data_IF_702125271294
#
_entry.id   IF_702125271294
#
_cell.length_a   1.000
_cell.length_b   1.000
_cell.length_c   1.000
_cell.angle_alpha   90.00
_cell.angle_beta   90.00
_cell.angle_gamma   90.00
#
_symmetry.space_group_name_H-M   'P 1'
#
loop_
_entity.id
_entity.type
_entity.pdbx_description
1 polymer ?
#
# COMPACT_ATOMS: atom_id res chain seq x y z
N UNK A 1 -22.37 -34.73 -48.14
CA UNK A 1 -22.19 -34.78 -46.94
C UNK A 1 -23.06 -33.42 -45.98
N UNK A 2 -24.57 -33.75 -45.95
CA UNK A 2 -25.08 -32.58 -44.59
C UNK A 2 -26.42 -33.20 -44.24
N UNK A 3 -26.50 -34.27 -44.07
CA UNK A 3 -27.78 -35.23 -43.36
C UNK A 3 -27.27 -35.36 -42.18
N UNK A 4 -26.05 -35.66 -41.77
CA UNK A 4 -25.57 -36.74 -40.29
C UNK A 4 -25.20 -35.51 -39.10
N UNK A 5 -25.08 -34.19 -39.53
CA UNK A 5 -25.04 -32.75 -38.71
C UNK A 5 -26.53 -32.65 -38.12
N UNK A 6 -27.42 -32.49 -39.06
CA UNK A 6 -29.12 -32.34 -38.59
C UNK A 6 -29.78 -33.23 -37.51
N UNK A 7 -29.13 -34.93 -37.96
CA UNK A 7 -30.06 -36.04 -36.75
C UNK A 7 -29.23 -36.05 -35.76
N UNK A 8 -28.05 -35.01 -35.33
CA UNK A 8 -26.93 -35.16 -34.03
C UNK A 8 -28.06 -33.92 -33.50
N UNK A 9 -28.41 -33.06 -33.74
CA UNK A 9 -29.12 -31.90 -33.40
C UNK A 9 -30.25 -32.27 -32.83
N UNK A 10 -31.29 -33.10 -33.70
CA UNK A 10 -32.60 -33.38 -33.33
C UNK A 10 -32.81 -34.14 -32.69
N UNK A 11 -31.85 -35.13 -32.07
CA UNK A 11 -31.60 -36.02 -30.93
C UNK A 11 -30.91 -35.50 -29.78
N UNK A 12 -29.94 -34.69 -29.95
CA UNK A 12 -29.71 -33.75 -28.61
C UNK A 12 -30.88 -32.59 -28.26
N UNK A 13 -31.68 -32.36 -29.20
CA UNK A 13 -33.38 -31.74 -28.49
C UNK A 13 -34.06 -32.50 -27.98
N UNK A 14 -34.11 -33.54 -28.34
CA UNK A 14 -34.89 -34.83 -28.20
C UNK A 14 -34.59 -35.20 -26.76
N UNK A 15 -33.21 -35.38 -26.06
CA UNK A 15 -32.93 -35.74 -24.64
C UNK A 15 -33.10 -34.99 -23.82
N UNK A 16 -33.08 -33.12 -24.57
CA UNK A 16 -33.32 -32.32 -23.73
C UNK A 16 -34.61 -31.75 -22.80
N UNK A 17 -35.53 -32.27 -24.02
CA UNK A 17 -36.91 -32.24 -24.07
C UNK A 17 -37.38 -33.11 -23.01
N UNK A 18 -37.12 -34.65 -22.84
CA UNK A 18 -37.46 -35.78 -22.29
C UNK A 18 -37.19 -35.39 -20.70
N UNK A 19 -36.33 -34.32 -20.30
CA UNK A 19 -35.98 -34.10 -18.75
C UNK A 19 -36.93 -33.43 -17.85
N UNK A 20 -37.67 -32.42 -18.87
CA UNK A 20 -38.49 -31.26 -18.22
C UNK A 20 -39.97 -32.15 -18.32
N UNK A 21 -40.17 -33.05 -18.37
CA UNK A 21 -41.68 -33.80 -17.80
C UNK A 21 -42.02 -34.76 -16.69
N UNK A 22 -40.82 -35.68 -16.10
CA UNK A 22 -40.69 -36.00 -15.00
C UNK A 22 -40.50 -35.15 -13.34
N UNK A 23 -40.72 -34.20 -13.30
CA UNK A 23 -40.92 -33.41 -12.24
C UNK A 23 -42.15 -33.34 -11.86
N UNK A 24 -42.64 -34.24 -10.77
CA UNK A 24 -43.96 -34.47 -10.99
C UNK A 24 -43.90 -33.09 -9.46
N UNK A 25 -44.38 -32.08 -9.69
CA UNK A 25 -44.74 -30.90 -8.59
C UNK A 25 -45.95 -30.58 -7.61
N UNK A 26 -46.57 -31.79 -7.57
CA UNK A 26 -48.19 -31.93 -7.28
C UNK A 26 -47.97 -32.50 -5.68
N UNK A 27 -46.97 -32.27 -4.76
CA UNK A 27 -47.44 -32.13 -3.45
C UNK A 27 -45.93 -32.31 -2.56
N UNK A 28 -45.88 -31.00 -2.48
CA UNK A 28 -45.11 -30.16 -1.26
C UNK A 28 -46.18 -30.43 -0.49
N UNK A 29 -45.65 -31.11 0.30
CA UNK A 29 -46.72 -31.55 1.72
C UNK A 29 -45.99 -30.16 2.79
N UNK A 30 -46.75 -29.42 3.43
CA UNK A 30 -46.80 -28.45 4.09
C UNK A 30 -46.06 -29.25 5.78
N UNK A 31 -45.88 -30.32 5.92
CA UNK A 31 -45.01 -30.92 7.40
C UNK A 31 -43.55 -30.44 7.22
N UNK A 32 -42.84 -31.17 5.58
CA UNK A 32 -41.37 -30.76 5.23
C UNK A 32 -41.12 -29.74 5.36
N UNK A 33 -41.86 -28.09 5.34
CA UNK A 33 -41.68 -26.97 5.23
C UNK A 33 -41.70 -26.60 7.01
N UNK A 34 -42.58 -27.10 7.54
CA UNK A 34 -42.53 -27.38 8.73
C UNK A 34 -41.61 -27.73 9.73
N UNK A 35 -40.79 -28.35 9.24
CA UNK A 35 -39.14 -29.22 10.29
C UNK A 35 -38.10 -28.41 9.69
N UNK A 36 -38.44 -27.96 8.47
CA UNK A 36 -36.75 -26.95 7.95
C UNK A 36 -36.80 -25.68 9.44
N UNK A 37 -37.76 -24.97 9.82
CA UNK A 37 -38.24 -24.01 10.32
C UNK A 37 -38.09 -24.14 11.79
N UNK A 38 -38.01 -25.34 12.12
CA UNK A 38 -38.39 -25.51 13.48
C UNK A 38 -36.74 -25.72 13.93
N UNK A 39 -35.88 -25.95 13.17
CA UNK A 39 -34.49 -26.57 13.70
C UNK A 39 -33.79 -25.02 13.48
N UNK A 40 -34.59 -23.75 13.76
CA UNK A 40 -34.04 -22.49 13.18
C UNK A 40 -33.58 -21.61 14.43
N UNK A 41 -34.78 -22.27 15.41
CA UNK A 41 -35.10 -21.15 16.10
C UNK A 41 -34.89 -21.59 17.48
N UNK A 42 -33.64 -22.86 18.30
CA UNK A 42 -33.01 -22.83 19.71
C UNK A 42 -31.94 -22.29 19.76
N UNK A 43 -31.26 -21.45 18.67
CA UNK A 43 -30.27 -20.55 18.74
C UNK A 43 -29.72 -19.53 19.25
N UNK A 44 -30.82 -18.68 19.58
CA UNK A 44 -30.45 -17.19 20.10
C UNK A 44 -31.61 -17.24 21.77
N UNK A 45 -31.08 -17.25 22.49
CA UNK A 45 -31.17 -16.60 24.07
C UNK A 45 -30.47 -15.96 24.47
N UNK A 46 -30.26 -14.79 24.37
CA UNK A 46 -29.41 -14.01 24.94
C UNK A 46 -29.38 -14.09 26.45
N UNK A 47 -27.97 -14.01 26.84
CA UNK A 47 -27.63 -14.16 28.30
C UNK A 47 -28.16 -12.68 29.35
N UNK A 48 -29.30 -12.78 29.96
CA UNK A 48 -29.48 -12.01 31.04
C UNK A 48 -28.17 -11.22 31.41
N UNK A 49 -28.27 -9.63 31.20
CA UNK A 49 -27.14 -8.79 31.38
C UNK A 49 -27.26 -8.32 33.05
N UNK A 50 -25.78 -8.79 33.51
CA UNK A 50 -25.65 -8.19 34.76
C UNK A 50 -25.63 -6.59 35.20
N UNK A 51 -25.58 -6.29 36.10
CA UNK A 51 -25.68 -4.89 35.86
C UNK A 51 -24.05 -3.96 35.32
N UNK A 52 -24.34 -3.01 34.74
CA UNK A 52 -22.88 -3.40 33.88
C UNK A 52 -22.38 -1.73 34.70
N UNK A 53 -21.27 -1.89 35.34
CA UNK A 53 -20.54 -0.70 35.74
C UNK A 53 -20.56 0.60 35.14
N UNK A 54 -21.23 1.65 35.58
CA UNK A 54 -20.80 2.78 35.10
C UNK A 54 -19.45 3.21 34.05
N UNK A 55 -19.78 3.17 32.82
CA UNK A 55 -18.67 4.21 31.95
C UNK A 55 -18.18 4.89 32.57
N UNK A 56 -16.66 4.39 33.60
CA UNK A 56 -15.58 5.31 33.55
C UNK A 56 -15.25 6.16 32.56
N UNK A 57 -15.59 7.43 32.32
CA UNK A 57 -14.97 8.52 31.36
C UNK A 57 -14.01 7.90 30.91
N UNK A 58 -13.51 7.85 29.64
CA UNK A 58 -12.39 7.56 28.91
C UNK A 58 -11.25 8.97 29.71
N UNK A 59 -10.63 8.53 30.51
CA UNK A 59 -9.43 10.35 30.77
C UNK A 59 -9.43 10.64 29.19
N UNK A 60 -9.24 11.99 29.36
CA UNK A 60 -9.00 12.66 28.14
C UNK A 60 -7.83 12.03 27.54
N UNK A 61 -7.86 11.30 25.80
CA UNK A 61 -6.59 10.95 25.78
C UNK A 61 -5.50 12.29 25.26
N UNK A 62 -4.70 11.99 25.92
CA UNK A 62 -3.42 13.15 25.96
C UNK A 62 -3.35 13.64 24.68
N UNK A 63 -3.31 14.55 23.78
CA UNK A 63 -3.53 14.89 22.65
C UNK A 63 -1.78 14.39 22.05
N UNK A 64 -1.57 14.46 20.97
CA UNK A 64 -0.15 13.17 21.25
C UNK A 64 0.63 15.29 21.41
N UNK A 65 1.33 14.90 22.61
CA UNK A 65 2.79 16.02 22.52
C UNK A 65 3.62 15.88 21.14
N UNK A 66 3.17 17.26 20.73
CA UNK A 66 4.39 17.31 19.48
C UNK A 66 5.65 17.55 20.06
N UNK A 67 6.41 16.61 19.85
CA UNK A 67 7.98 16.37 20.43
C UNK A 67 8.42 17.66 19.85
N UNK A 68 8.42 18.44 20.15
CA UNK A 68 9.42 19.78 19.44
C UNK A 68 10.61 19.49 19.68
N UNK A 69 11.54 18.54 18.91
CA UNK A 69 12.76 18.07 18.79
C UNK A 69 13.79 18.90 18.53
N UNK A 70 13.14 20.22 18.74
CA UNK A 70 13.99 21.67 18.71
C UNK A 70 14.05 21.95 20.52
N UNK A 71 15.64 21.00 20.94
CA UNK A 71 15.78 21.82 22.63
C UNK A 71 15.28 22.76 23.23
N UNK A 72 14.45 22.54 24.04
CA UNK A 72 14.22 23.66 24.98
C UNK A 72 15.20 24.59 25.17
N UNK A 73 15.19 25.58 24.96
CA UNK A 73 16.43 26.41 25.65
C UNK A 73 16.52 27.34 27.35
N UNK A 74 16.91 25.96 27.85
CA UNK A 74 17.60 26.53 28.98
C UNK A 74 18.55 26.81 29.41
N UNK A 75 18.74 28.00 29.24
CA UNK A 75 19.59 28.84 29.58
C UNK A 75 20.73 28.77 30.90
N UNK A 76 21.74 27.57 30.36
CA UNK A 76 22.42 27.48 31.74
C UNK A 76 24.11 28.73 31.48
N UNK A 77 24.25 28.95 32.70
CA UNK A 77 25.16 30.37 32.77
C UNK A 77 26.75 29.74 32.39
N UNK A 78 27.16 30.99 32.43
CA UNK A 78 28.39 31.02 31.67
C UNK A 78 29.62 30.38 32.63
N UNK A 79 30.41 29.66 31.95
CA UNK A 79 31.93 29.26 32.52
C UNK A 79 33.09 29.92 31.05
N UNK A 80 34.19 30.59 31.13
CA UNK A 80 34.95 31.21 30.57
C UNK A 80 36.10 30.58 30.57
N UNK A 81 36.68 30.18 29.28
CA UNK A 81 37.86 30.36 29.18
C UNK A 81 38.25 29.66 27.86
N UNK A 82 39.15 29.94 26.72
CA UNK A 82 39.55 29.26 25.71
C UNK A 82 38.66 29.83 24.52
N UNK A 83 38.77 30.84 23.84
CA UNK A 83 38.47 31.41 22.31
C UNK A 83 39.37 31.07 21.46
N UNK A 84 39.02 29.65 21.10
CA UNK A 84 38.79 28.88 19.63
C UNK A 84 37.34 29.32 18.97
N UNK A 85 37.06 30.08 18.13
CA UNK A 85 35.89 30.17 17.58
C UNK A 85 35.48 28.90 16.87
N UNK A 86 34.95 27.75 16.81
CA UNK A 86 34.65 27.18 16.23
C UNK A 86 32.86 27.01 16.32
N UNK A 87 32.42 27.84 14.99
CA UNK A 87 30.98 28.14 14.90
C UNK A 87 30.53 27.21 14.68
N UNK A 88 29.96 26.23 15.84
CA UNK A 88 28.74 25.04 15.80
C UNK A 88 27.95 25.61 14.85
N UNK A 89 27.57 25.97 14.47
CA UNK A 89 25.56 26.15 13.76
C UNK A 89 25.33 24.60 14.23
N UNK A 90 24.43 24.35 15.10
CA UNK A 90 23.44 23.66 16.12
C UNK A 90 22.08 24.13 14.71
N UNK A 91 22.38 23.71 13.31
CA UNK A 91 21.04 24.08 12.50
C UNK A 91 20.29 22.27 13.09
N UNK A 92 19.37 23.09 13.35
CA UNK A 92 18.16 21.98 13.71
C UNK A 92 17.61 22.14 11.92
N UNK A 93 17.96 21.25 11.13
CA UNK A 93 18.01 21.23 9.40
C UNK A 93 16.29 21.88 9.39
N UNK A 94 16.11 22.95 9.17
CA UNK A 94 14.95 23.43 8.72
C UNK A 94 13.79 23.00 7.39
N UNK A 95 14.80 22.24 7.04
CA UNK A 95 14.09 21.42 6.13
C UNK A 95 12.98 20.60 6.17
N UNK A 96 11.52 20.75 6.09
CA UNK A 96 10.44 20.56 6.76
C UNK A 96 10.18 18.64 6.32
N UNK A 97 10.70 18.26 4.84
CA UNK A 97 10.70 17.14 4.24
C UNK A 97 12.16 16.27 3.84
N UNK A 98 12.26 15.32 4.88
CA UNK A 98 13.66 14.88 4.80
C UNK A 98 13.55 12.72 4.67
N UNK A 99 13.57 12.58 3.85
CA UNK A 99 13.67 11.14 3.91
C UNK A 99 14.76 10.35 3.56
N UNK A 100 15.22 9.31 4.20
CA UNK A 100 16.46 8.93 4.91
C UNK A 100 15.66 7.04 3.61
N UNK A 101 16.72 6.47 3.27
CA UNK A 101 16.74 5.24 3.03
C UNK A 101 16.83 3.98 3.63
N UNK A 102 16.13 3.57 3.79
CA UNK A 102 16.32 1.89 4.64
C UNK A 102 16.52 0.65 3.78
N UNK A 103 15.98 -0.07 2.73
CA UNK A 103 16.09 -0.90 1.37
C UNK A 103 15.59 -0.72 0.67
N UNK A 104 15.23 -1.86 -0.31
CA UNK A 104 15.35 -2.02 -1.61
C UNK A 104 15.31 -3.59 -1.54
N UNK A 105 14.19 -3.98 -2.75
CA UNK A 105 13.92 -5.41 -3.35
C UNK A 105 14.99 -5.34 -4.45
N UNK A 106 15.21 -4.63 -5.66
CA UNK A 106 15.97 -4.91 -6.56
C UNK A 106 17.29 -4.51 -6.49
N UNK A 107 18.48 -4.90 -6.19
CA UNK A 107 19.62 -4.26 -5.74
C UNK A 107 20.50 -3.63 -7.04
N UNK A 108 21.36 -2.53 -6.85
CA UNK A 108 21.91 -2.26 -8.51
C UNK A 108 22.87 -3.53 -9.01
N UNK A 109 23.13 -3.14 -10.17
CA UNK A 109 23.26 -4.25 -11.09
C UNK A 109 22.79 -5.83 -11.07
N UNK A 110 21.36 -5.69 -10.83
CA UNK A 110 20.49 -6.98 -11.21
C UNK A 110 20.65 -7.02 -12.40
N UNK A 111 20.71 -8.48 -13.12
CA UNK A 111 20.65 -8.57 -14.25
C UNK A 111 19.15 -9.58 -14.58
N UNK A 112 18.54 -8.53 -15.69
CA UNK A 112 17.05 -9.14 -16.33
C UNK A 112 17.68 -9.17 -17.83
N UNK A 113 16.67 -10.09 -18.53
CA UNK A 113 16.59 -9.80 -19.94
C UNK A 113 15.66 -9.19 -20.82
N UNK A 114 15.87 -8.71 -22.10
CA UNK A 114 15.39 -7.62 -22.31
C UNK A 114 13.31 -7.77 -22.53
N UNK A 115 13.04 -6.73 -21.95
CA UNK A 115 11.73 -6.40 -21.88
C UNK A 115 11.19 -7.62 -20.66
N UNK A 116 11.89 -8.17 -19.60
CA UNK A 116 11.63 -8.83 -18.30
C UNK A 116 10.94 -7.80 -17.41
N UNK A 117 9.67 -8.23 -16.91
CA UNK A 117 8.87 -7.18 -16.09
C UNK A 117 9.40 -7.52 -14.13
N UNK A 118 9.95 -6.72 -13.96
CA UNK A 118 10.36 -6.55 -12.25
C UNK A 118 9.61 -5.31 -11.52
N UNK A 119 9.33 -5.70 -10.44
CA UNK A 119 8.90 -4.44 -9.58
C UNK A 119 10.32 -4.62 -8.50
N UNK A 120 10.17 -2.87 -8.51
CA UNK A 120 10.99 -1.86 -7.37
C UNK A 120 10.49 -1.61 -6.41
N UNK A 121 10.62 -1.66 -5.11
CA UNK A 121 10.46 -1.40 -4.23
C UNK A 121 11.64 -0.67 -3.40
N UNK A 122 11.55 0.77 -3.22
CA UNK A 122 12.10 1.47 -2.14
C UNK A 122 11.11 1.81 -0.67
N UNK A 123 12.04 1.40 0.53
CA UNK A 123 11.84 1.19 1.96
C UNK A 123 12.41 3.01 2.05
N UNK A 124 11.49 3.79 2.82
CA UNK A 124 11.85 5.15 3.50
C UNK A 124 11.49 4.99 4.14
N UNK A 125 12.18 6.15 5.26
CA UNK A 125 11.76 6.48 6.48
C UNK A 125 11.50 8.16 6.41
N UNK A 126 10.49 8.66 6.65
CA UNK A 126 10.29 10.05 7.40
C UNK A 126 11.15 10.30 8.34
N UNK A 127 12.15 11.37 8.27
CA UNK A 127 13.32 11.84 9.24
C UNK A 127 13.10 13.36 9.13
N UNK A 128 12.04 13.78 8.66
CA UNK A 128 12.02 15.30 8.53
C UNK A 128 10.62 15.24 10.13
N UNK A 129 10.26 16.44 9.97
CA UNK A 129 8.94 16.86 10.67
C UNK A 129 7.73 17.41 10.16
N UNK A 130 7.80 17.50 8.91
CA UNK A 130 6.15 17.30 7.91
C UNK A 130 5.77 15.92 7.88
N UNK A 131 4.53 15.52 8.42
CA UNK A 131 3.62 14.47 8.01
C UNK A 131 3.54 14.66 5.95
N UNK A 132 4.31 13.09 5.16
CA UNK A 132 3.98 13.17 4.19
C UNK A 132 2.14 12.94 4.20
N UNK A 133 1.57 13.35 2.94
CA UNK A 133 0.26 13.16 2.56
C UNK A 133 0.70 12.48 1.12
N UNK A 134 -0.52 11.83 0.96
CA UNK A 134 -1.32 11.22 -0.43
C UNK A 134 -0.86 12.01 -1.55
N UNK A 135 -0.97 13.32 -1.54
CA UNK A 135 -0.24 13.93 -2.78
C UNK A 135 1.03 14.33 -2.70
N UNK A 136 1.88 13.70 -1.71
CA UNK A 136 3.21 13.54 -2.43
C UNK A 136 3.33 12.29 -3.24
N UNK A 137 4.56 12.29 -4.13
CA UNK A 137 5.26 11.82 -5.35
C UNK A 137 6.06 11.34 -5.82
N UNK A 138 6.47 10.38 -5.84
CA UNK A 138 7.80 9.96 -6.59
C UNK A 138 7.62 9.94 -8.43
N UNK A 139 8.57 11.07 -8.87
CA UNK A 139 8.35 11.52 -10.06
C UNK A 139 9.84 11.02 -10.92
N UNK A 140 9.96 10.53 -11.79
CA UNK A 140 11.55 10.22 -12.66
C UNK A 140 12.04 11.71 -12.78
N UNK A 141 13.16 11.90 -12.46
CA UNK A 141 14.00 12.90 -12.50
C UNK A 141 14.68 12.82 -13.59
N UNK A 142 15.49 11.78 -14.12
CA UNK A 142 16.24 11.21 -15.38
C UNK A 142 16.32 9.91 -15.70
N UNK A 143 17.32 9.76 -16.75
CA UNK A 143 17.54 8.37 -17.00
C UNK A 143 16.26 7.48 -17.68
N UNK A 144 16.63 6.18 -17.63
CA UNK A 144 15.59 5.03 -18.05
C UNK A 144 14.25 5.08 -17.35
N UNK A 145 12.94 5.23 -18.17
CA UNK A 145 11.91 5.39 -17.26
C UNK A 145 11.67 3.94 -16.99
N UNK A 146 12.19 2.92 -17.62
CA UNK A 146 12.05 1.84 -17.75
C UNK A 146 10.57 0.88 -17.80
N UNK A 147 10.03 1.62 -18.51
CA UNK A 147 8.23 1.35 -18.95
C UNK A 147 7.34 2.46 -18.01
N UNK A 148 7.69 3.14 -16.54
CA UNK A 148 7.23 3.87 -15.96
C UNK A 148 7.02 5.79 -16.80
N UNK A 149 5.85 5.77 -16.53
CA UNK A 149 5.43 7.26 -17.53
C UNK A 149 4.35 7.82 -16.87
N UNK A 150 4.25 7.55 -14.89
CA UNK A 150 3.36 8.87 -14.62
C UNK A 150 4.32 8.70 -13.29
N UNK A 151 3.69 9.72 -12.42
CA UNK A 151 4.56 9.66 -10.60
C UNK A 151 3.30 9.27 -10.02
N UNK A 152 4.41 8.19 -8.78
CA UNK A 152 3.87 7.66 -8.19
C UNK A 152 3.58 8.41 -6.41
N UNK A 153 2.10 7.85 -6.78
CA UNK A 153 1.98 8.78 -5.39
C UNK A 153 1.98 7.76 -4.16
N UNK A 154 2.12 8.50 -3.15
CA UNK A 154 2.11 7.98 -1.53
C UNK A 154 0.96 7.08 -1.55
N UNK A 155 1.02 5.72 -0.89
CA UNK A 155 0.22 5.05 -0.62
C UNK A 155 -0.92 5.43 0.50
N UNK A 156 -0.20 6.46 1.18
CA UNK A 156 -0.62 6.62 2.87
C UNK A 156 -0.11 7.93 3.38
N UNK A 157 -0.93 8.15 4.70
CA UNK A 157 -0.02 9.21 4.82
C UNK A 157 1.03 8.68 5.79
N UNK A 158 2.36 9.32 5.92
CA UNK A 158 3.62 8.72 6.38
C UNK A 158 4.02 10.33 7.36
N UNK A 159 3.76 9.98 8.69
CA UNK A 159 3.82 11.10 9.85
C UNK A 159 5.81 11.12 10.27
N UNK A 160 6.59 11.55 10.94
CA UNK A 160 7.62 11.96 11.17
C UNK A 160 7.87 10.60 12.19
N UNK A 161 8.96 9.81 12.04
CA UNK A 161 9.45 9.00 12.39
C UNK A 161 8.86 7.11 11.79
N UNK A 162 8.10 7.60 10.32
CA UNK A 162 7.55 6.17 9.93
C UNK A 162 8.20 5.83 8.49
N UNK A 163 7.50 4.88 8.52
CA UNK A 163 8.01 4.18 7.03
C UNK A 163 7.25 4.42 5.68
N UNK A 164 7.48 4.09 4.47
CA UNK A 164 6.75 3.64 3.61
C UNK A 164 7.64 3.10 2.66
N UNK A 165 6.71 1.87 1.88
CA UNK A 165 7.09 1.46 0.79
C UNK A 165 6.78 2.15 -0.65
N UNK A 166 7.31 2.78 -1.54
CA UNK A 166 7.11 3.14 -2.72
C UNK A 166 7.45 2.19 -3.80
N UNK A 167 6.78 1.91 -4.56
CA UNK A 167 6.63 0.70 -5.66
C UNK A 167 6.56 1.09 -6.78
N UNK A 168 7.10 0.52 -8.09
CA UNK A 168 7.79 0.42 -9.32
C UNK A 168 7.31 -0.51 -9.86
N UNK A 169 6.39 -1.18 -10.83
CA UNK A 169 6.13 -1.98 -11.86
C UNK A 169 7.13 -1.39 -13.25
N UNK A 170 7.91 -2.12 -13.29
CA UNK A 170 8.90 -1.42 -14.11
C UNK A 170 8.84 -2.72 -15.51
N UNK A 171 9.66 -2.14 -16.72
CA UNK A 171 9.82 -3.16 -17.62
C UNK A 171 11.86 -3.31 -17.97
N UNK A 172 12.56 -3.88 -17.99
CA UNK A 172 13.91 -4.02 -18.41
C UNK A 172 13.86 -3.41 -20.23
N UNK A 173 14.39 -2.65 -20.54
CA UNK A 173 14.97 -2.40 -22.18
C UNK A 173 15.22 -3.57 -22.72
N UNK A 174 14.23 -2.77 -23.96
CA UNK A 174 14.63 -4.34 -24.79
C UNK A 174 16.06 -3.96 -25.72
N UNK A 175 17.20 -3.73 -25.28
CA UNK A 175 18.46 -3.90 -25.79
C UNK A 175 19.51 -4.13 -24.66
N UNK A 176 20.10 -4.55 -24.88
CA UNK A 176 21.51 -4.99 -23.92
C UNK A 176 22.10 -3.80 -23.61
N UNK A 177 22.55 -4.05 -22.13
CA UNK A 177 23.38 -2.70 -21.61
C UNK A 177 23.18 -2.34 -20.42
N UNK A 178 23.48 -1.68 -19.52
CA UNK A 178 23.35 -0.54 -18.48
C UNK A 178 22.54 0.24 -18.34
N UNK A 179 21.63 0.02 -17.87
CA UNK A 179 20.34 1.30 -17.45
C UNK A 179 20.54 1.42 -16.42
N UNK A 180 20.39 3.32 -16.05
CA UNK A 180 20.05 4.03 -14.93
C UNK A 180 18.39 4.93 -14.79
N UNK A 181 18.17 4.49 -13.34
CA UNK A 181 17.13 5.26 -13.54
C UNK A 181 16.77 6.35 -12.24
N UNK A 182 16.98 7.60 -12.19
CA UNK A 182 16.95 8.42 -11.07
C UNK A 182 15.22 8.98 -11.19
N UNK A 183 15.17 8.79 -9.34
CA UNK A 183 13.50 9.12 -8.83
C UNK A 183 13.33 10.19 -7.65
N UNK A 184 12.99 11.05 -7.89
CA UNK A 184 12.77 12.31 -6.99
C UNK A 184 11.47 12.37 -5.96
N UNK A 185 11.28 12.15 -4.95
CA UNK A 185 10.57 12.53 -4.14
C UNK A 185 10.36 14.04 -3.75
N UNK A 186 9.08 13.96 -4.17
CA UNK A 186 8.02 15.65 -4.73
C UNK A 186 6.64 15.86 -3.26
N UNK A 187 6.64 17.08 -2.67
CA UNK A 187 5.74 17.19 -1.73
C UNK A 187 4.12 17.94 -2.86
N UNK A 188 3.20 18.04 -2.29
CA UNK A 188 2.01 18.46 -2.92
C UNK A 188 2.49 20.02 -4.17
N UNK A 189 3.18 20.66 -3.75
CA UNK A 189 3.59 21.89 -4.37
C UNK A 189 5.00 21.37 -5.58
N UNK A 190 5.03 20.07 -5.84
CA UNK A 190 6.27 20.03 -6.75
C UNK A 190 7.65 20.26 -5.60
N UNK A 191 8.16 20.92 -4.82
CA UNK A 191 8.95 20.96 -4.38
C UNK A 191 9.81 19.42 -3.95
N UNK A 192 11.14 19.50 -4.06
CA UNK A 192 11.63 17.87 -4.33
C UNK A 192 12.57 18.07 -3.08
N UNK A 193 12.70 16.52 -2.42
CA UNK A 193 13.00 16.49 -1.34
C UNK A 193 13.54 14.82 -0.89
N UNK A 194 14.97 14.56 -1.04
CA UNK A 194 15.34 13.17 -1.43
C UNK A 194 15.89 12.79 -2.74
N UNK A 195 15.92 11.82 -3.07
CA UNK A 195 16.64 10.94 -3.85
C UNK A 195 16.77 9.40 -4.48
N UNK A 196 16.16 8.40 -5.04
CA UNK A 196 16.40 7.22 -5.04
C UNK A 196 16.87 6.97 -6.65
N UNK A 197 17.42 5.86 -6.83
CA UNK A 197 18.24 5.31 -8.03
C UNK A 197 17.67 4.17 -8.36
N UNK A 198 18.18 3.43 -9.58
CA UNK A 198 17.96 2.08 -9.74
C UNK A 198 19.00 1.75 -10.99
N UNK A 199 20.18 0.99 -11.11
CA UNK A 199 21.01 0.64 -12.21
C UNK A 199 20.79 -1.06 -12.22
N UNK A 200 20.49 -1.24 -13.94
CA UNK A 200 20.79 -2.74 -14.03
C UNK A 200 21.42 -3.18 -15.00
N UNK A 201 21.46 -4.41 -15.54
CA UNK A 201 22.47 -4.91 -16.63
C UNK A 201 21.50 -5.84 -17.44
N UNK A 202 20.89 -5.37 -18.56
CA UNK A 202 20.51 -6.04 -19.55
C UNK A 202 20.80 -6.93 -20.39
N UNK A 203 21.07 -8.27 -20.33
CA UNK A 203 21.91 -9.56 -21.41
C UNK A 203 20.93 -10.30 -22.10
#
# INVERSE_FOLDING_TARGET
MKKTSLSLLIIAALLLVTVACQVDFSSIDEDEVAKLVAKTLEAQIPPTQQPQPEPTQPAPTAEPVEENCCGDYSYRDYDSDYNYDHYYYNYCNTECNRARFISETVRDYSVFYPNESFTKTWRLKNIGHCTWTTDYRLELQSGDAMGVRHAEYFPHEVRPGEYVDLELDMNAPCRRGEYTSFWQLQDEYGRKFGQVYLIIDVR
#
